data_IF_007417390917
#
_entry.id   IF_007417390917
#
_cell.length_a   1.000
_cell.length_b   1.000
_cell.length_c   1.000
_cell.angle_alpha   90.00
_cell.angle_beta   90.00
_cell.angle_gamma   90.00
#
_symmetry.space_group_name_H-M   'P 1'
#
loop_
_entity.id
_entity.type
_entity.pdbx_description
1 polymer ?
#
# COMPACT_ATOMS: atom_id res chain seq x y z
N UNK A 1 0.21 -2.77 11.33
CA UNK A 1 1.03 -1.32 11.64
C UNK A 1 0.34 -1.03 13.43
N UNK A 2 -0.37 -0.50 13.56
CA UNK A 2 -1.23 0.37 14.60
C UNK A 2 -1.21 -0.36 16.05
N UNK A 3 -0.62 -2.31 15.62
CA UNK A 3 -0.79 -3.45 16.70
C UNK A 3 0.69 -3.31 17.22
N UNK A 4 1.71 -2.72 16.36
CA UNK A 4 3.43 -3.35 16.60
C UNK A 4 3.90 -4.32 16.24
N UNK A 5 4.70 -5.01 17.05
CA UNK A 5 5.09 -6.47 17.09
C UNK A 5 4.46 -7.54 17.21
N UNK A 6 3.33 -7.23 18.08
CA UNK A 6 2.19 -8.01 18.38
C UNK A 6 1.32 -8.70 17.24
N UNK A 7 1.06 -7.23 16.44
CA UNK A 7 0.42 -7.49 15.12
C UNK A 7 1.26 -7.84 14.25
N UNK A 8 2.46 -8.04 13.76
CA UNK A 8 3.30 -8.29 13.12
C UNK A 8 3.42 -9.81 13.08
N UNK A 9 3.67 -10.56 14.62
CA UNK A 9 4.10 -11.27 15.01
C UNK A 9 2.18 -12.63 14.82
N UNK A 10 1.27 -11.13 15.38
CA UNK A 10 -0.20 -12.29 14.42
C UNK A 10 -0.11 -12.52 13.40
N UNK A 11 0.37 -12.10 11.97
CA UNK A 11 0.57 -11.90 10.70
C UNK A 11 0.94 -13.21 10.26
N UNK A 12 2.31 -13.43 11.06
CA UNK A 12 3.31 -14.14 10.82
C UNK A 12 2.56 -15.90 11.22
N UNK A 13 2.14 -15.94 11.98
CA UNK A 13 1.24 -16.79 12.52
C UNK A 13 0.24 -17.50 11.64
N UNK A 14 -0.79 -16.52 11.59
CA UNK A 14 -1.53 -16.95 10.99
C UNK A 14 -1.69 -16.90 9.16
N UNK A 15 -0.44 -17.01 8.48
CA UNK A 15 0.17 -16.95 7.45
C UNK A 15 0.80 -18.26 7.31
N UNK A 16 1.63 -18.86 8.23
CA UNK A 16 2.16 -19.86 8.73
C UNK A 16 1.44 -21.48 7.73
N UNK A 17 -0.22 -21.06 7.67
CA UNK A 17 -0.99 -22.71 7.32
C UNK A 17 -1.80 -22.01 6.57
N UNK A 18 -1.41 -21.47 5.75
CA UNK A 18 -1.79 -20.70 4.21
C UNK A 18 -1.42 -21.52 3.43
N UNK A 19 -2.21 -21.73 2.42
CA UNK A 19 -2.25 -22.38 0.60
C UNK A 19 -1.57 -21.38 0.30
N UNK A 20 -0.18 -21.02 -0.04
CA UNK A 20 0.52 -20.22 -0.62
C UNK A 20 1.90 -19.94 0.23
N UNK A 21 3.19 -19.61 -0.54
CA UNK A 21 4.43 -19.16 -0.14
C UNK A 21 3.85 -17.21 0.59
N UNK A 22 4.00 -17.44 1.94
CA UNK A 22 3.09 -15.73 2.34
C UNK A 22 4.34 -15.24 2.93
N UNK A 23 4.83 -14.14 2.25
CA UNK A 23 5.99 -13.35 2.66
C UNK A 23 5.93 -12.00 3.35
N UNK A 24 6.34 -11.97 4.55
CA UNK A 24 6.32 -10.43 5.10
C UNK A 24 7.25 -9.23 4.83
N UNK A 25 6.99 -8.09 4.84
CA UNK A 25 7.68 -6.97 4.69
C UNK A 25 7.86 -6.45 6.14
N UNK A 26 8.51 -6.17 6.90
CA UNK A 26 8.56 -5.38 8.04
C UNK A 26 7.76 -3.52 7.90
N UNK A 27 6.63 -3.25 8.29
CA UNK A 27 6.64 -1.47 8.06
C UNK A 27 7.30 -0.73 8.51
N UNK A 28 8.29 0.04 7.51
CA UNK A 28 9.19 1.01 7.67
C UNK A 28 8.80 2.25 8.24
N UNK A 29 7.32 2.89 8.78
CA UNK A 29 6.57 4.15 8.97
C UNK A 29 5.19 3.84 9.94
N UNK A 30 5.73 3.80 10.89
CA UNK A 30 4.33 3.76 11.89
C UNK A 30 5.15 4.51 13.09
N UNK A 31 4.81 5.60 13.78
CA UNK A 31 3.49 6.46 12.25
C UNK A 31 4.09 6.49 11.09
N UNK A 32 3.25 6.96 9.90
CA UNK A 32 3.55 6.92 8.65
C UNK A 32 4.40 8.17 8.57
N UNK A 33 4.45 9.36 9.81
CA UNK A 33 5.18 10.88 9.78
C UNK A 33 4.86 11.02 10.88
N UNK A 34 6.03 11.46 11.58
CA UNK A 34 6.06 12.44 13.10
C UNK A 34 4.71 12.88 13.56
N UNK A 35 4.28 13.40 12.45
CA UNK A 35 3.15 14.74 12.93
C UNK A 35 2.02 13.92 13.41
N UNK A 36 1.57 12.53 13.24
CA UNK A 36 0.65 11.56 13.42
C UNK A 36 0.53 10.82 14.79
N UNK A 37 -0.79 10.65 15.53
CA UNK A 37 -0.90 10.09 16.30
C UNK A 37 -0.75 8.50 16.33
N UNK A 38 -0.18 7.90 16.79
CA UNK A 38 -0.25 6.62 16.31
C UNK A 38 -0.56 5.21 18.12
N UNK A 39 -0.99 4.02 18.01
CA UNK A 39 -1.42 3.22 18.73
C UNK A 39 0.50 2.81 19.16
N UNK A 40 1.10 2.45 18.89
CA UNK A 40 2.49 2.16 19.04
C UNK A 40 3.41 3.00 17.59
N UNK A 41 5.02 3.20 18.51
CA UNK A 41 6.16 3.43 17.55
C UNK A 41 7.37 2.00 17.28
N UNK A 42 7.23 2.07 15.89
CA UNK A 42 8.39 1.47 15.77
C UNK A 42 9.36 1.97 15.66
N UNK A 43 10.83 1.80 16.09
CA UNK A 43 11.76 1.85 15.66
C UNK A 43 13.02 0.13 15.55
N UNK A 44 14.10 1.01 14.92
CA UNK A 44 14.71 -0.33 14.07
C UNK A 44 15.07 -0.72 15.00
N UNK A 45 15.74 -0.93 16.49
CA UNK A 45 15.46 -2.23 17.37
C UNK A 45 14.29 -3.06 17.52
N UNK A 46 13.40 -2.44 17.17
CA UNK A 46 11.64 -2.87 17.45
C UNK A 46 11.94 -4.67 16.43
N UNK A 47 12.63 -4.17 15.09
CA UNK A 47 12.31 -4.66 14.11
C UNK A 47 13.30 -5.89 14.05
N UNK A 48 14.66 -6.09 14.91
CA UNK A 48 16.26 -6.71 14.85
C UNK A 48 15.18 -8.36 14.89
N UNK A 49 14.82 -8.24 15.63
CA UNK A 49 14.05 -10.02 15.98
C UNK A 49 13.43 -10.12 14.82
N UNK A 50 13.15 -10.14 13.69
CA UNK A 50 12.92 -10.37 12.33
C UNK A 50 13.10 -10.69 11.14
N UNK A 51 14.96 -10.05 11.49
CA UNK A 51 15.89 -9.81 10.52
C UNK A 51 16.52 -11.79 10.52
N UNK A 52 16.43 -12.89 11.09
CA UNK A 52 16.10 -14.13 11.28
C UNK A 52 14.84 -14.98 10.21
N UNK A 53 14.08 -14.14 10.39
CA UNK A 53 12.70 -14.88 10.20
C UNK A 53 12.65 -15.45 8.77
N UNK A 54 12.87 -16.47 7.80
CA UNK A 54 12.76 -16.59 6.14
C UNK A 54 11.58 -15.75 5.43
N UNK A 55 10.67 -15.80 6.01
CA UNK A 55 9.40 -15.14 5.64
C UNK A 55 9.77 -14.04 6.00
N UNK A 56 10.14 -13.01 6.18
CA UNK A 56 10.28 -11.62 6.54
C UNK A 56 11.61 -11.61 5.29
N UNK A 57 11.02 -10.81 4.27
CA UNK A 57 12.09 -10.41 3.24
C UNK A 57 12.62 -8.76 3.37
N UNK A 58 12.12 -8.12 4.26
CA UNK A 58 12.66 -6.67 4.51
C UNK A 58 11.66 -5.60 5.13
N UNK A 59 11.89 -4.21 4.71
CA UNK A 59 11.34 -3.51 5.25
C UNK A 59 10.06 -2.96 4.21
N UNK A 60 8.87 -2.75 4.37
CA UNK A 60 8.18 -2.47 3.35
C UNK A 60 8.02 -1.10 3.58
N UNK A 61 7.31 -0.24 2.43
CA UNK A 61 6.40 0.94 2.06
C UNK A 61 7.36 2.03 2.85
N UNK A 62 8.52 2.49 2.12
CA UNK A 62 9.54 3.34 2.99
C UNK A 62 8.29 5.02 2.46
N UNK A 63 7.51 5.35 3.08
CA UNK A 63 6.35 5.97 2.90
C UNK A 63 7.17 7.70 3.05
N UNK A 64 8.17 7.94 4.10
CA UNK A 64 8.46 9.13 4.76
C UNK A 64 9.89 9.18 4.08
N UNK A 65 9.54 9.80 2.32
CA UNK A 65 10.39 9.86 1.55
C UNK A 65 11.25 11.47 2.46
N UNK A 66 10.60 12.35 2.76
CA UNK A 66 11.37 13.27 3.26
C UNK A 66 12.33 12.97 4.32
N UNK A 67 12.25 12.07 5.16
CA UNK A 67 13.13 11.64 6.22
C UNK A 67 14.17 10.86 5.36
N UNK A 68 13.68 10.29 4.65
CA UNK A 68 15.37 9.13 3.80
C UNK A 68 15.93 10.36 2.87
N UNK A 69 15.38 11.38 2.34
CA UNK A 69 16.10 12.30 1.56
C UNK A 69 16.79 13.40 2.51
N UNK A 70 16.23 13.84 3.63
CA UNK A 70 17.07 14.44 4.96
C UNK A 70 18.05 13.75 5.86
N UNK A 71 17.85 12.42 5.71
CA UNK A 71 18.83 11.41 6.29
C UNK A 71 18.11 11.69 7.42
N UNK A 72 17.07 11.58 8.29
CA UNK A 72 16.73 11.48 9.48
C UNK A 72 17.37 10.31 10.29
N UNK A 73 17.75 10.12 11.49
CA UNK A 73 18.55 9.08 12.02
C UNK A 73 17.33 8.35 12.43
N UNK A 74 16.72 8.30 12.66
CA UNK A 74 15.63 6.91 12.74
C UNK A 74 15.67 6.35 11.66
N UNK A 75 15.38 6.87 11.01
CA UNK A 75 14.62 6.50 9.36
C UNK A 75 15.99 5.41 8.46
N UNK A 76 17.23 6.37 9.08
CA UNK A 76 18.38 5.87 8.36
C UNK A 76 19.07 4.55 9.00
N UNK A 77 18.19 4.35 10.35
CA UNK A 77 19.23 3.03 11.50
C UNK A 77 17.81 2.06 10.79
N UNK A 78 16.44 2.32 10.30
CA UNK A 78 15.98 1.28 9.53
C UNK A 78 16.62 0.83 8.31
N UNK A 79 17.03 1.77 7.56
CA UNK A 79 17.88 1.34 6.23
C UNK A 79 18.67 0.41 6.14
N UNK A 80 19.96 1.12 7.09
CA UNK A 80 20.93 0.21 7.57
C UNK A 80 20.93 -1.23 7.75
N UNK A 81 20.08 -1.18 9.04
CA UNK A 81 19.36 -2.57 9.38
C UNK A 81 19.06 -3.66 8.33
N UNK A 82 17.95 -3.24 7.64
CA UNK A 82 17.43 -3.74 6.33
C UNK A 82 18.60 -4.02 4.95
N UNK A 83 19.49 -3.00 4.83
CA UNK A 83 20.25 -2.89 3.85
C UNK A 83 20.78 -3.89 3.20
N UNK A 84 20.65 -5.28 3.74
CA UNK A 84 21.04 -6.94 3.07
C UNK A 84 20.29 -7.44 2.51
N UNK A 85 18.52 -7.11 3.12
CA UNK A 85 17.30 -7.72 2.73
C UNK A 85 16.82 -6.94 1.77
N UNK A 86 15.32 -6.83 1.05
CA UNK A 86 14.94 -5.96 0.05
C UNK A 86 14.36 -4.81 1.02
N UNK A 87 14.25 -3.51 0.95
CA UNK A 87 13.57 -2.43 0.81
C UNK A 87 12.26 -1.73 -0.25
N UNK A 88 11.06 -1.88 0.18
CA UNK A 88 10.21 -1.14 -0.71
C UNK A 88 9.89 0.18 -0.69
N UNK A 89 9.69 0.87 -1.49
CA UNK A 89 9.40 2.11 -1.56
C UNK A 89 7.80 2.17 -1.70
N UNK A 90 7.79 3.50 -1.78
CA UNK A 90 6.43 4.44 -1.49
C UNK A 90 6.78 5.81 -2.16
N UNK A 91 6.77 6.22 -3.48
CA UNK A 91 7.73 7.43 -3.89
C UNK A 91 6.67 8.31 -4.85
N UNK A 92 5.88 8.57 -4.46
CA UNK A 92 4.72 9.38 -5.59
C UNK A 92 5.51 11.07 -5.62
N UNK A 93 5.56 11.12 -7.22
CA UNK A 93 5.99 12.41 -7.73
C UNK A 93 7.35 13.51 -6.77
N UNK A 94 8.14 12.41 -6.48
CA UNK A 94 9.76 12.78 -6.35
C UNK A 94 10.47 13.57 -7.68
N UNK A 95 10.85 14.61 -7.40
CA UNK A 95 11.77 14.76 -8.09
C UNK A 95 13.02 13.93 -8.43
N UNK A 96 13.57 14.22 -10.11
CA UNK A 96 15.21 13.45 -10.14
C UNK A 96 15.99 13.27 -9.17
N UNK A 97 16.69 14.54 -8.64
CA UNK A 97 17.41 14.79 -7.16
C UNK A 97 16.42 13.96 -6.33
N UNK A 98 15.40 13.96 -5.63
CA UNK A 98 14.97 13.30 -4.67
C UNK A 98 14.75 11.97 -4.75
N UNK A 99 14.35 11.22 -6.38
CA UNK A 99 14.25 10.42 -6.46
C UNK A 99 15.68 9.15 -6.90
N UNK A 100 16.41 10.29 -7.24
CA UNK A 100 17.96 10.02 -7.28
C UNK A 100 18.47 9.62 -5.83
N UNK A 101 18.11 10.20 -4.81
CA UNK A 101 18.61 10.38 -3.12
C UNK A 101 17.43 8.68 -2.39
N UNK A 102 16.77 8.69 -2.60
CA UNK A 102 15.51 7.96 -2.21
C UNK A 102 16.13 6.68 -3.02
N UNK A 103 16.36 6.36 -4.43
CA UNK A 103 17.18 4.88 -4.91
C UNK A 103 18.55 4.46 -4.16
N UNK A 104 19.45 5.66 -3.99
CA UNK A 104 20.69 5.68 -3.63
C UNK A 104 20.80 4.87 -1.79
N UNK A 105 19.91 5.56 -1.25
CA UNK A 105 19.49 4.84 0.22
C UNK A 105 18.80 3.42 0.31
N UNK A 106 18.88 2.64 -0.94
CA UNK A 106 18.74 1.31 -1.03
C UNK A 106 17.48 1.22 -0.97
N UNK A 107 16.47 1.69 -1.30
CA UNK A 107 14.78 1.75 -1.56
C UNK A 107 15.10 0.60 -3.21
N UNK A 108 14.61 -0.34 -3.68
CA UNK A 108 14.73 -1.24 -4.73
C UNK A 108 13.44 -1.46 -5.47
N UNK A 109 12.38 -1.06 -4.57
CA UNK A 109 10.82 -1.29 -5.62
C UNK A 109 10.00 0.37 -5.18
N UNK A 110 8.70 -0.03 -5.87
CA UNK A 110 8.10 1.00 -6.19
C UNK A 110 6.61 0.84 -6.70
N UNK A 111 5.22 1.18 -5.94
CA UNK A 111 4.57 1.34 -6.77
C UNK A 111 3.02 2.09 -6.96
N UNK A 112 3.86 3.38 -6.37
CA UNK A 112 2.88 4.57 -6.32
C UNK A 112 3.34 5.37 -8.22
N UNK A 113 4.11 4.74 -8.56
CA UNK A 113 4.33 5.38 -10.12
C UNK A 113 2.91 5.18 -11.08
N UNK A 114 2.32 6.58 -11.25
CA UNK A 114 1.20 6.77 -11.98
C UNK A 114 1.29 6.87 -13.15
N UNK A 115 2.29 7.78 -14.01
CA UNK A 115 2.76 7.36 -15.33
C UNK A 115 3.89 6.53 -15.68
N UNK A 116 3.28 6.56 -16.94
CA UNK A 116 4.51 6.12 -17.60
C UNK A 116 5.91 6.28 -17.48
N UNK A 117 6.30 8.03 -17.97
CA UNK A 117 7.28 8.58 -17.44
C UNK A 117 7.61 8.48 -15.89
N UNK A 118 7.11 9.00 -15.01
CA UNK A 118 7.33 8.42 -13.69
C UNK A 118 8.00 7.16 -13.57
N UNK A 119 7.11 5.90 -13.91
CA UNK A 119 7.93 4.52 -13.89
C UNK A 119 9.40 4.13 -14.36
N UNK A 120 9.42 4.85 -15.76
CA UNK A 120 10.64 5.06 -16.47
C UNK A 120 11.66 6.04 -15.64
N UNK A 121 11.33 6.78 -15.13
CA UNK A 121 12.43 7.46 -13.93
C UNK A 121 12.75 6.59 -12.89
N UNK A 122 12.26 5.67 -12.67
CA UNK A 122 12.27 4.58 -11.45
C UNK A 122 13.24 3.55 -11.85
N UNK A 123 12.80 3.25 -13.59
CA UNK A 123 13.24 1.96 -13.69
C UNK A 123 15.23 2.49 -14.32
N UNK A 124 15.12 3.83 -14.63
CA UNK A 124 16.25 4.30 -14.95
C UNK A 124 17.30 3.97 -14.19
N UNK A 125 16.43 4.26 -12.83
CA UNK A 125 17.87 4.70 -11.51
C UNK A 125 17.75 3.38 -10.93
N UNK A 126 17.39 1.91 -11.62
CA UNK A 126 17.66 0.65 -11.70
C UNK A 126 16.36 -0.03 -10.62
N UNK A 127 15.59 0.70 -10.19
CA UNK A 127 13.74 0.10 -9.49
C UNK A 127 13.18 -0.90 -10.14
N UNK A 128 12.59 -1.40 -9.33
CA UNK A 128 11.39 -2.33 -10.07
C UNK A 128 10.18 -1.22 -10.03
N UNK A 129 9.37 -1.37 -11.04
CA UNK A 129 8.18 -0.66 -10.66
C UNK A 129 7.00 -2.40 -10.66
N UNK A 130 6.50 -2.17 -9.13
CA UNK A 130 4.92 -2.60 -9.38
C UNK A 130 3.65 -1.88 -9.72
N UNK A 131 3.27 -2.58 -11.12
CA UNK A 131 2.22 -1.94 -11.58
C UNK A 131 1.09 -2.08 -11.00
N UNK A 132 0.57 -1.36 -10.27
CA UNK A 132 -0.59 -1.51 -9.63
C UNK A 132 -2.08 -1.71 -10.23
N UNK A 133 -2.77 -2.26 -10.01
CA UNK A 133 -4.01 -2.19 -10.11
C UNK A 133 -5.66 -2.77 -9.20
N UNK A 134 -5.79 -2.26 -8.39
CA UNK A 134 -6.32 -2.32 -6.91
C UNK A 134 -7.38 -1.70 -7.10
N UNK A 135 -9.12 -1.48 -6.13
CA UNK A 135 -9.83 -1.10 -6.52
C UNK A 135 -10.22 0.02 -6.75
N UNK A 136 -9.37 0.70 -5.54
CA UNK A 136 -9.15 2.45 -5.94
C UNK A 136 -7.92 2.94 -7.08
N UNK A 137 -7.14 2.45 -6.53
CA UNK A 137 -5.74 2.87 -7.22
C UNK A 137 -5.50 2.08 -8.15
N UNK A 138 -5.73 2.61 -9.59
CA UNK A 138 -5.41 1.91 -10.82
C UNK A 138 -4.22 2.44 -11.90
N UNK A 139 -3.15 2.08 -11.83
CA UNK A 139 -2.15 2.38 -12.50
C UNK A 139 -1.75 1.67 -14.00
N UNK A 140 -2.45 0.21 -14.03
CA UNK A 140 -2.04 -0.95 -14.75
C UNK A 140 -1.68 0.05 -16.07
N UNK A 141 -3.36 0.66 -16.75
CA UNK A 141 -3.50 0.90 -18.03
C UNK A 141 -2.69 2.15 -18.54
N UNK A 142 -2.26 3.43 -17.38
CA UNK A 142 -1.65 4.60 -17.97
C UNK A 142 0.21 3.59 -18.04
N UNK A 143 0.07 2.86 -17.45
CA UNK A 143 2.05 2.48 -17.59
C UNK A 143 2.04 1.35 -18.85
N UNK A 144 1.02 0.54 -18.60
CA UNK A 144 1.20 -0.53 -20.48
C UNK A 144 0.65 -0.14 -21.65
N UNK A 145 -0.18 1.36 -21.49
CA UNK A 145 -0.10 2.26 -22.58
C UNK A 145 0.98 2.80 -23.12
N UNK A 146 1.82 3.69 -22.25
CA UNK A 146 2.83 3.92 -22.79
C UNK A 146 4.25 2.92 -23.11
N UNK A 147 4.57 1.81 -22.50
CA UNK A 147 5.45 0.86 -22.48
C UNK A 147 5.04 0.11 -24.30
N UNK A 148 3.64 -0.09 -24.55
CA UNK A 148 2.97 -0.36 -25.54
C UNK A 148 3.46 0.72 -26.88
N UNK A 149 3.49 1.91 -26.54
CA UNK A 149 3.80 2.55 -27.51
C UNK A 149 5.36 2.74 -28.23
N UNK A 150 5.75 2.88 -26.82
CA UNK A 150 7.34 3.29 -27.06
C UNK A 150 8.11 1.68 -27.06
N UNK A 151 7.37 0.89 -27.14
CA UNK A 151 7.78 -0.68 -27.54
C UNK A 151 8.98 -0.78 -26.24
N UNK A 152 8.68 -0.36 -25.38
CA UNK A 152 9.61 -0.18 -24.17
C UNK A 152 9.96 -2.13 -23.44
N UNK A 153 10.95 -1.96 -22.79
CA UNK A 153 11.49 -3.03 -22.01
C UNK A 153 10.57 -3.38 -21.23
N UNK A 154 10.04 -4.65 -20.21
CA UNK A 154 9.10 -4.98 -19.50
C UNK A 154 10.16 -5.51 -18.63
N UNK A 155 11.21 -5.44 -18.28
CA UNK A 155 12.13 -5.99 -17.69
C UNK A 155 12.23 -5.89 -15.88
N UNK A 156 11.58 -5.08 -15.27
CA UNK A 156 11.70 -4.27 -14.18
C UNK A 156 10.41 -4.09 -13.85
N UNK A 157 9.33 -4.39 -14.67
CA UNK A 157 8.08 -3.88 -14.33
C UNK A 157 7.59 -5.32 -13.83
N UNK A 158 6.15 -5.31 -12.80
CA UNK A 158 5.62 -6.33 -11.92
C UNK A 158 4.38 -5.61 -11.96
N UNK A 159 3.70 -6.88 -11.34
CA UNK A 159 2.20 -6.64 -10.66
C UNK A 159 2.29 -6.15 -9.07
N UNK A 160 1.06 -6.14 -8.88
CA UNK A 160 0.63 -5.77 -7.36
C UNK A 160 -1.03 -5.08 -7.51
N UNK A 161 -1.63 -5.68 -6.33
CA UNK A 161 -3.18 -5.14 -6.65
C UNK A 161 -3.24 -3.99 -5.40
N UNK A 162 -2.21 -4.31 -4.28
CA UNK A 162 -2.27 -3.53 -3.14
C UNK A 162 -4.12 -2.94 -2.52
N UNK A 163 -4.70 -1.99 -2.70
CA UNK A 163 -6.01 -1.94 -2.35
C UNK A 163 -7.21 -3.29 -2.29
N UNK A 164 -6.73 -3.97 -3.74
CA UNK A 164 -7.53 -4.57 -4.14
C UNK A 164 -8.86 -5.56 -3.17
N UNK A 165 -9.58 -5.03 -3.16
CA UNK A 165 -11.02 -5.74 -2.06
C UNK A 165 -11.29 -7.24 -2.84
N UNK A 166 -12.01 -8.27 -2.01
CA UNK A 166 -12.18 -9.24 -1.93
C UNK A 166 -13.11 -9.69 -2.95
N UNK A 167 -14.48 -8.53 -3.24
CA UNK A 167 -15.39 -8.26 -4.06
C UNK A 167 -14.80 -8.37 -5.69
N UNK A 168 -13.76 -7.16 -5.92
CA UNK A 168 -13.67 -7.26 -7.17
C UNK A 168 -12.70 -8.26 -7.48
N UNK A 169 -11.17 -9.37 -6.44
CA UNK A 169 -11.31 -10.37 -6.47
C UNK A 169 -11.70 -11.18 -7.31
N UNK A 170 -13.34 -11.90 -6.42
CA UNK A 170 -14.26 -12.14 -7.06
C UNK A 170 -14.75 -12.18 -8.56
N UNK A 171 -14.91 -10.75 -8.56
CA UNK A 171 -15.65 -10.47 -10.26
C UNK A 171 -14.58 -10.59 -10.87
N UNK A 172 -13.27 -10.22 -11.20
CA UNK A 172 -12.08 -9.60 -11.97
C UNK A 172 -10.71 -10.85 -11.92
N UNK A 173 -10.58 -11.63 -11.35
CA UNK A 173 -9.29 -12.14 -10.15
C UNK A 173 -8.81 -11.19 -9.48
N UNK A 174 -7.31 -12.00 -9.17
CA UNK A 174 -6.14 -11.18 -8.66
C UNK A 174 -4.96 -10.56 -9.75
N UNK A 175 -4.26 -10.99 -9.66
CA UNK A 175 -2.85 -10.81 -10.67
C UNK A 175 -3.23 -11.42 -11.53
N UNK A 176 -3.89 -12.49 -11.68
CA UNK A 176 -4.66 -12.84 -13.42
C UNK A 176 -5.30 -11.85 -13.82
N UNK A 177 -6.34 -10.87 -13.42
CA UNK A 177 -6.49 -9.73 -14.36
C UNK A 177 -5.36 -9.04 -14.63
N UNK A 178 -4.50 -8.85 -14.20
CA UNK A 178 -3.48 -7.59 -14.37
C UNK A 178 -2.77 -8.45 -15.77
N UNK A 179 -2.53 -9.83 -15.82
CA UNK A 179 -1.70 -10.54 -16.59
C UNK A 179 -2.71 -10.46 -18.07
N UNK A 180 -3.98 -10.72 -17.69
CA UNK A 180 -5.05 -10.59 -18.88
C UNK A 180 -5.32 -9.22 -19.22
N UNK A 181 -5.25 -7.93 -19.04
CA UNK A 181 -5.72 -6.34 -18.80
C UNK A 181 -4.57 -6.23 -20.20
N UNK A 182 -3.26 -6.79 -19.48
CA UNK A 182 -2.12 -6.24 -20.16
C UNK A 182 -1.54 -6.90 -21.27
N UNK A 183 -2.57 -8.13 -21.29
CA UNK A 183 -2.05 -8.78 -23.02
C UNK A 183 -2.75 -8.30 -23.94
N UNK A 184 -4.81 -7.97 -23.43
CA UNK A 184 -5.10 -7.27 -24.12
C UNK A 184 -4.71 -5.97 -24.78
N UNK A 185 -4.22 -5.38 -23.82
CA UNK A 185 -3.27 -3.88 -24.19
C UNK A 185 -2.50 -3.96 -25.16
N UNK A 186 -1.68 -5.21 -25.62
CA UNK A 186 -0.79 -5.72 -26.55
C UNK A 186 0.46 -6.03 -25.70
N UNK A 187 0.66 -6.42 -24.90
CA UNK A 187 1.63 -6.69 -24.45
C UNK A 187 2.04 -8.09 -24.74
N UNK A 188 3.11 -8.81 -25.29
CA UNK A 188 3.15 -10.46 -25.41
C UNK A 188 2.86 -11.04 -24.27
N UNK A 189 2.39 -12.26 -24.32
CA UNK A 189 1.75 -12.58 -23.21
C UNK A 189 2.89 -13.19 -22.50
N UNK A 190 3.89 -13.83 -22.78
CA UNK A 190 5.01 -14.48 -22.10
C UNK A 190 5.40 -13.07 -21.16
N UNK A 191 5.63 -12.07 -21.78
CA UNK A 191 6.34 -10.72 -21.35
C UNK A 191 5.40 -10.70 -20.19
N UNK A 192 4.02 -10.52 -20.68
CA UNK A 192 3.29 -10.70 -19.07
C UNK A 192 2.95 -11.29 -17.98
N UNK A 193 3.60 -12.83 -18.40
CA UNK A 193 3.44 -13.50 -17.73
C UNK A 193 4.76 -13.68 -16.82
N UNK A 194 5.82 -12.96 -17.64
CA UNK A 194 7.07 -13.34 -16.79
C UNK A 194 7.30 -11.91 -15.34
N UNK A 195 6.52 -10.62 -15.63
CA UNK A 195 5.94 -9.94 -14.86
C UNK A 195 5.48 -10.25 -13.57
N UNK A 196 4.19 -11.15 -13.79
CA UNK A 196 3.90 -11.95 -12.68
C UNK A 196 4.51 -12.82 -11.91
N UNK A 197 5.36 -13.15 -13.15
CA UNK A 197 5.99 -14.45 -11.93
C UNK A 197 7.30 -14.06 -11.77
N UNK A 198 8.87 -14.89 -12.61
CA UNK A 198 10.05 -14.24 -12.37
C UNK A 198 10.32 -13.20 -12.17
N UNK A 199 10.18 -12.31 -12.91
CA UNK A 199 10.41 -11.20 -12.40
C UNK A 199 9.88 -10.27 -11.11
N UNK A 200 9.11 -10.59 -10.47
CA UNK A 200 8.45 -10.46 -9.31
C UNK A 200 9.33 -11.40 -8.24
N UNK A 201 9.77 -12.39 -8.65
CA UNK A 201 10.17 -12.84 -7.62
C UNK A 201 11.92 -12.72 -7.46
N UNK A 202 12.55 -12.41 -8.71
CA UNK A 202 13.84 -11.67 -9.00
C UNK A 202 13.93 -10.56 -7.91
N UNK A 203 13.22 -9.36 -8.18
CA UNK A 203 12.98 -8.51 -7.09
C UNK A 203 12.79 -8.42 -5.61
N UNK A 204 12.15 -9.46 -5.47
CA UNK A 204 12.05 -10.13 -3.81
C UNK A 204 13.04 -11.00 -3.36
N UNK A 205 13.97 -11.11 -4.56
CA UNK A 205 15.48 -12.34 -3.96
C UNK A 205 15.02 -13.59 -4.30
N UNK A 206 14.06 -14.37 -4.42
CA UNK A 206 12.99 -15.39 -4.75
C UNK A 206 13.52 -16.16 -5.98
N UNK A 207 13.81 -15.49 -6.87
CA UNK A 207 13.96 -15.81 -8.12
C UNK A 207 15.22 -17.04 -8.46
N UNK A 208 15.51 -17.57 -7.44
CA UNK A 208 16.21 -18.97 -7.31
C UNK A 208 15.25 -19.88 -6.97
N UNK A 209 14.33 -20.26 -6.60
CA UNK A 209 13.26 -20.62 -5.92
C UNK A 209 12.34 -20.86 -6.22
N UNK A 210 11.21 -19.81 -7.14
CA UNK A 210 10.10 -19.74 -7.07
C UNK A 210 9.95 -18.76 -8.49
N UNK A 211 8.79 -18.77 -8.84
CA UNK A 211 8.63 -18.06 -10.05
C UNK A 211 8.96 -18.31 -11.80
N UNK A 212 9.69 -19.74 -12.07
CA UNK A 212 9.65 -20.31 -12.97
C UNK A 212 9.83 -21.78 -12.85
N UNK A 213 9.35 -22.53 -14.02
CA UNK A 213 9.59 -24.37 -13.47
C UNK A 213 11.18 -24.33 -14.11
N UNK A 214 11.62 -24.57 -13.10
CA UNK A 214 13.12 -25.25 -13.51
C UNK A 214 13.06 -26.21 -12.34
N UNK A 215 14.50 -27.22 -12.43
CA UNK A 215 15.25 -28.02 -11.89
C UNK A 215 15.60 -27.10 -10.60
N UNK A 216 14.97 -28.30 -9.10
CA UNK A 216 14.79 -27.36 -8.09
C UNK A 216 14.67 -25.85 -7.22
N UNK A 217 13.36 -25.83 -8.62
CA UNK A 217 12.10 -24.71 -7.99
C UNK A 217 11.19 -25.11 -6.94
N UNK A 218 10.22 -24.93 -6.70
CA UNK A 218 9.58 -25.15 -6.18
C UNK A 218 8.30 -25.26 -7.28
N UNK A 219 7.52 -26.78 -6.91
CA UNK A 219 6.46 -27.29 -7.96
C UNK A 219 5.26 -26.25 -7.73
N UNK A 220 5.16 -24.88 -7.90
CA UNK A 220 4.02 -23.86 -7.74
C UNK A 220 3.80 -23.77 -9.16
N UNK A 221 2.64 -24.35 -9.51
CA UNK A 221 2.18 -23.93 -11.20
C UNK A 221 0.89 -23.41 -11.32
N UNK A 222 0.38 -23.15 -12.39
CA UNK A 222 -1.15 -22.65 -12.85
C UNK A 222 -1.26 -23.70 -14.00
N UNK A 223 -1.59 -24.66 -14.64
CA UNK A 223 -2.30 -25.12 -15.93
C UNK A 223 -3.40 -24.44 -16.38
N UNK A 224 -3.36 -23.64 -17.55
CA UNK A 224 -3.67 -23.14 -17.96
C UNK A 224 -4.70 -23.64 -19.61
N UNK A 225 -6.24 -23.56 -19.90
CA UNK A 225 -7.29 -23.69 -21.07
C UNK A 225 -6.54 -22.48 -22.26
N UNK A 226 -6.26 -21.38 -22.22
CA UNK A 226 -6.22 -20.57 -22.68
C UNK A 226 -5.49 -19.67 -22.29
N UNK A 227 -4.41 -19.66 -22.82
CA UNK A 227 -3.01 -18.76 -22.66
C UNK A 227 -3.01 -16.98 -22.75
N UNK A 228 -4.11 -17.03 -23.78
CA UNK A 228 -4.06 -15.44 -23.70
C UNK A 228 -5.55 -14.77 -23.09
N UNK A 229 -6.11 -15.33 -22.64
CA UNK A 229 -7.68 -15.19 -21.81
C UNK A 229 -7.46 -15.31 -20.30
N UNK A 230 -5.98 -15.80 -20.24
CA UNK A 230 -5.81 -17.00 -18.69
C UNK A 230 -6.64 -17.25 -18.17
N UNK A 231 -7.20 -18.70 -19.17
CA UNK A 231 -8.36 -19.06 -18.64
C UNK A 231 -8.01 -20.18 -17.71
N UNK A 232 -7.81 -20.42 -16.20
CA UNK A 232 -6.65 -21.35 -15.44
C UNK A 232 -8.00 -22.41 -15.49
N UNK A 233 -7.44 -23.63 -15.42
CA UNK A 233 -7.75 -25.07 -15.62
C UNK A 233 -7.42 -25.77 -13.83
N UNK A 234 -5.88 -25.55 -13.69
CA UNK A 234 -5.96 -25.82 -12.25
C UNK A 234 -4.93 -25.15 -11.69
N UNK A 235 -4.69 -25.38 -10.18
CA UNK A 235 -3.45 -24.62 -9.34
C UNK A 235 -3.15 -25.81 -9.01
N UNK A 236 -1.54 -25.47 -9.02
CA UNK A 236 -0.47 -26.68 -7.82
C UNK A 236 -0.25 -26.13 -7.06
N UNK A 237 -0.12 -26.49 -5.64
CA UNK A 237 1.49 -25.65 -4.61
C UNK A 237 1.98 -27.28 -4.01
N UNK A 238 3.78 -26.66 -3.88
CA UNK A 238 4.14 -27.83 -3.56
C UNK A 238 3.61 -28.96 -4.42
N UNK A 239 3.03 -28.87 -5.78
CA UNK A 239 3.08 -30.62 -6.36
C UNK A 239 1.57 -30.77 -6.31
N UNK A 240 0.99 -30.57 -5.72
CA UNK A 240 -0.33 -30.51 -5.02
C UNK A 240 -1.38 -30.46 -6.09
N UNK A 241 -3.00 -30.81 -5.99
CA UNK A 241 -3.80 -29.83 -6.47
C UNK A 241 -4.37 -29.09 -5.27
N UNK A 242 -4.27 -27.56 -5.89
CA UNK A 242 -4.98 -26.76 -4.64
C UNK A 242 -6.43 -27.08 -4.23
N UNK A 243 -6.95 -27.89 -5.31
CA UNK A 243 -8.68 -27.81 -4.59
C UNK A 243 -8.77 -28.70 -3.61
N UNK A 244 -7.71 -29.96 -3.85
CA UNK A 244 -7.89 -31.23 -3.08
C UNK A 244 -7.39 -31.04 -1.48
N UNK A 245 -6.58 -29.62 -1.33
CA UNK A 245 -5.50 -29.26 -0.46
C UNK A 245 -6.56 -28.33 0.17
N UNK A 246 -7.85 -27.85 -0.45
CA UNK A 246 -8.76 -27.03 0.34
C UNK A 246 -9.70 -27.79 0.80
N UNK A 247 -9.96 -28.86 0.59
CA UNK A 247 -10.87 -30.22 1.25
C UNK A 247 -10.34 -30.05 3.21
N UNK A 248 -8.96 -30.25 3.14
CA UNK A 248 -8.34 -30.33 4.10
C UNK A 248 -8.61 -29.45 5.37
N UNK A 249 -9.01 -29.82 6.79
CA UNK A 249 -9.15 -28.95 7.81
C UNK A 249 -7.93 -28.03 8.18
N UNK A 250 -8.26 -26.72 7.92
CA UNK A 250 -7.06 -25.84 8.83
C UNK A 250 -7.04 -25.32 10.30
N UNK A 251 -6.61 -25.80 10.92
CA UNK A 251 -6.33 -25.01 11.73
C UNK A 251 -5.56 -23.32 11.89
N UNK A 252 -6.71 -22.42 12.06
CA UNK A 252 -6.84 -21.13 11.59
C UNK A 252 -5.98 -20.75 13.23
N UNK A 253 -4.92 -19.76 13.44
CA UNK A 253 -4.51 -19.31 14.92
C UNK A 253 -5.64 -18.55 15.39
N UNK A 254 -6.45 -18.09 16.63
CA UNK A 254 -6.86 -17.24 17.14
C UNK A 254 -6.40 -16.00 17.48
N UNK A 255 -7.01 -14.79 17.26
CA UNK A 255 -6.29 -13.72 17.50
C UNK A 255 -6.27 -13.56 18.72
N UNK A 256 -4.94 -13.10 19.48
CA UNK A 256 -4.54 -13.09 20.78
C UNK A 256 -5.86 -11.85 21.41
N UNK A 257 -6.37 -12.27 22.79
CA UNK A 257 -7.20 -11.02 23.45
C UNK A 257 -7.10 -9.62 23.43
N UNK A 258 -5.83 -9.35 23.61
CA UNK A 258 -4.94 -8.07 23.79
C UNK A 258 -5.16 -7.44 22.51
N UNK A 259 -5.35 -8.02 21.14
CA UNK A 259 -5.62 -7.28 19.71
C UNK A 259 -7.11 -7.06 19.19
N UNK A 260 -7.96 -7.56 20.48
CA UNK A 260 -9.38 -7.21 20.23
C UNK A 260 -9.80 -5.96 20.76
N UNK A 261 -10.64 -5.43 20.08
CA UNK A 261 -11.31 -4.55 21.37
C UNK A 261 -10.13 -3.16 21.22
N UNK A 262 -9.77 -2.72 20.34
CA UNK A 262 -8.60 -1.59 20.55
C UNK A 262 -8.75 -0.09 20.35
N UNK A 263 -10.16 -0.07 19.82
CA UNK A 263 -10.66 1.02 19.28
C UNK A 263 -11.39 1.48 20.81
N UNK A 264 -10.53 2.93 21.38
CA UNK A 264 -11.30 3.03 22.65
C UNK A 264 -11.28 4.89 22.43
N UNK A 265 -12.29 5.67 22.24
CA UNK A 265 -12.62 6.80 22.20
C UNK A 265 -13.07 7.61 23.51
N UNK A 266 -12.62 8.59 23.62
CA UNK A 266 -12.76 9.45 24.86
C UNK A 266 -13.49 10.48 24.76
N UNK A 267 -14.34 10.55 25.09
CA UNK A 267 -15.01 11.86 26.02
C UNK A 267 -15.83 12.41 24.47
N UNK A 268 -15.92 11.84 23.09
CA UNK A 268 -16.56 12.33 22.05
C UNK A 268 -17.94 12.87 22.26
N UNK A 269 -17.55 14.02 21.05
CA UNK A 269 -19.19 14.23 21.48
C UNK A 269 -19.06 15.23 19.86
N UNK A 270 -20.26 16.38 19.63
CA UNK A 270 -20.20 17.34 18.68
C UNK A 270 -19.37 18.32 18.44
N UNK A 271 -19.59 19.13 19.42
CA UNK A 271 -18.76 20.24 20.24
C UNK A 271 -16.82 19.76 19.50
N UNK A 272 -16.51 19.10 19.44
CA UNK A 272 -15.31 18.45 18.93
C UNK A 272 -15.12 18.31 17.22
N UNK A 273 -16.15 18.31 16.52
CA UNK A 273 -16.16 18.33 15.02
C UNK A 273 -16.38 20.10 14.67
N UNK A 274 -16.54 21.11 15.43
CA UNK A 274 -16.48 22.24 15.27
C UNK A 274 -15.37 23.10 14.84
N UNK A 275 -14.95 23.40 13.46
CA UNK A 275 -13.48 23.90 13.12
C UNK A 275 -14.02 25.21 12.93
N UNK A 276 -13.24 25.87 14.30
CA UNK A 276 -13.20 27.53 14.40
C UNK A 276 -12.03 27.97 13.62
N UNK A 277 -12.22 28.99 13.11
CA UNK A 277 -11.57 29.57 11.56
C UNK A 277 -11.27 30.95 11.64
N UNK A 278 -9.68 31.59 11.82
CA UNK A 278 -9.44 32.69 12.16
C UNK A 278 -10.04 34.08 10.92
N UNK A 279 -9.34 33.14 9.86
CA UNK A 279 -9.64 33.78 8.68
C UNK A 279 -10.64 32.59 7.56
N UNK A 280 -11.28 33.53 6.56
CA UNK A 280 -11.97 33.05 5.40
C UNK A 280 -11.39 32.51 4.87
N UNK A 281 -10.01 32.62 4.06
CA UNK A 281 -9.21 32.27 3.13
C UNK A 281 -8.24 30.80 4.28
N UNK A 282 -8.30 29.65 4.23
CA UNK A 282 -8.35 28.97 4.76
C UNK A 282 -7.81 27.65 4.14
N UNK A 283 -6.69 26.59 4.68
CA UNK A 283 -6.20 25.61 3.73
C UNK A 283 -7.12 24.36 4.09
N UNK A 284 -7.43 23.85 2.69
CA UNK A 284 -8.30 22.91 2.62
C UNK A 284 -7.69 21.55 1.88
N UNK A 285 -7.98 19.98 2.27
CA UNK A 285 -7.69 19.19 1.05
C UNK A 285 -8.26 18.70 0.20
N UNK A 286 -7.73 19.27 -1.03
CA UNK A 286 -8.20 19.01 -2.38
C UNK A 286 -8.00 17.61 -2.37
N UNK A 287 -9.10 17.06 -2.85
CA UNK A 287 -8.88 15.56 -3.77
C UNK A 287 -9.06 15.57 -5.14
N UNK A 288 -8.28 14.46 -5.51
CA UNK A 288 -8.11 15.05 -6.97
C UNK A 288 -8.92 13.43 -7.76
N UNK A 289 -9.66 14.03 -8.73
CA UNK A 289 -10.57 12.14 -8.70
C UNK A 289 -9.17 11.34 -9.81
N UNK A 290 -9.66 9.95 -9.22
CA UNK A 290 -8.69 9.01 -9.71
C UNK A 290 -7.38 8.79 -9.11
N UNK A 291 -7.33 9.89 -8.22
CA UNK A 291 -5.76 9.58 -7.74
C UNK A 291 -6.04 9.45 -6.15
N UNK A 292 -4.55 8.68 -5.83
CA UNK A 292 -4.81 8.82 -4.30
C UNK A 292 -4.22 10.10 -3.55
N UNK A 293 -3.14 10.85 -4.34
CA UNK A 293 -2.90 12.03 -3.60
C UNK A 293 -3.75 13.03 -3.68
N UNK A 294 -3.87 13.68 -2.62
CA UNK A 294 -4.33 15.34 -2.50
C UNK A 294 -3.46 16.52 -2.52
N UNK A 295 -4.36 17.34 -3.05
CA UNK A 295 -3.48 18.69 -2.88
C UNK A 295 -4.17 19.63 -1.57
N UNK A 296 -2.69 20.56 -0.96
CA UNK A 296 -3.43 21.70 -0.23
C UNK A 296 -3.33 22.62 -1.01
N UNK A 297 -4.36 23.23 -0.96
CA UNK A 297 -5.29 24.90 -1.86
C UNK A 297 -5.47 25.64 -0.58
N UNK A 298 -5.42 27.04 -1.00
CA UNK A 298 -6.23 27.75 -0.03
C UNK A 298 -7.18 28.86 -0.41
N UNK A 299 -8.33 28.25 0.03
CA UNK A 299 -9.46 29.29 -0.53
C UNK A 299 -10.28 30.16 0.17
N UNK A 300 -11.02 30.48 0.04
CA UNK A 300 -12.22 31.11 0.74
C UNK A 300 -13.66 30.17 1.10
N UNK A 301 -13.47 29.63 2.05
CA UNK A 301 -14.67 29.04 2.49
C UNK A 301 -15.47 29.38 3.25
N UNK A 302 -16.84 28.89 2.87
CA UNK A 302 -18.17 28.90 3.73
C UNK A 302 -18.08 29.35 5.67
N UNK A 303 -18.44 30.34 6.10
CA UNK A 303 -18.57 30.60 7.54
C UNK A 303 -19.74 30.97 8.14
N UNK A 304 -20.15 30.91 9.66
CA UNK A 304 -21.27 31.10 10.21
C UNK A 304 -20.77 31.50 11.25
N UNK A 305 -21.30 32.53 11.74
CA UNK A 305 -20.91 33.60 13.15
C UNK A 305 -21.78 32.83 14.24
N UNK A 306 -21.14 32.14 15.29
CA UNK A 306 -21.48 32.09 16.67
C UNK A 306 -21.11 32.46 17.85
N UNK A 307 -21.01 33.24 18.12
CA UNK A 307 -21.14 34.07 19.23
C UNK A 307 -19.79 35.02 19.10
N UNK A 308 -19.68 35.59 18.02
CA UNK A 308 -18.25 36.05 17.49
C UNK A 308 -17.11 35.56 16.82
N UNK A 309 -17.75 34.01 16.81
CA UNK A 309 -16.75 32.60 16.61
C UNK A 309 -16.70 33.01 15.10
N UNK A 310 -15.78 32.82 14.21
CA UNK A 310 -16.19 32.18 12.67
C UNK A 310 -16.01 30.75 12.76
N UNK A 311 -16.99 30.07 12.25
CA UNK A 311 -17.07 28.50 12.50
C UNK A 311 -16.92 28.70 10.88
N UNK A 312 -16.65 27.40 10.71
CA UNK A 312 -16.41 26.78 9.04
C UNK A 312 -17.96 25.91 8.72
N UNK A 313 -18.82 26.67 8.08
CA UNK A 313 -20.10 25.39 7.61
C UNK A 313 -19.70 24.73 6.34
N UNK A 314 -19.90 23.24 6.40
CA UNK A 314 -19.68 22.47 5.46
C UNK A 314 -21.03 22.63 4.44
N UNK A 315 -20.88 22.64 3.38
CA UNK A 315 -22.26 22.12 1.76
C UNK A 315 -21.67 21.54 0.78
N UNK A 316 -22.12 21.53 -0.20
CA UNK A 316 -21.96 20.71 -1.20
C UNK A 316 -20.53 20.60 -1.90
N UNK A 317 -20.03 21.58 -1.55
CA UNK A 317 -18.66 21.61 -2.32
C UNK A 317 -17.26 21.49 -1.37
N UNK A 318 -17.75 21.90 -0.22
CA UNK A 318 -16.94 22.18 0.62
C UNK A 318 -17.44 21.42 1.94
N UNK A 319 -16.56 19.62 2.42
CA UNK A 319 -17.07 18.93 3.58
C UNK A 319 -16.32 18.68 4.81
N UNK A 320 -16.59 18.69 5.41
CA UNK A 320 -15.67 18.95 6.97
C UNK A 320 -15.04 16.85 7.02
N UNK A 321 -14.06 17.38 7.12
CA UNK A 321 -13.26 16.01 7.62
C UNK A 321 -12.70 16.28 8.98
N UNK A 322 -12.53 14.98 9.70
CA UNK A 322 -12.27 14.77 11.12
C UNK A 322 -11.88 13.39 11.22
N UNK A 323 -10.50 13.39 12.05
CA UNK A 323 -9.73 12.39 12.64
C UNK A 323 -9.85 12.26 13.88
N UNK A 324 -9.89 10.96 14.28
CA UNK A 324 -10.23 10.88 15.52
C UNK A 324 -9.93 9.71 16.56
N UNK A 325 -8.59 10.35 17.62
CA UNK A 325 -7.85 9.50 17.97
C UNK A 325 -8.58 8.29 18.94
N UNK A 326 -8.12 7.02 18.45
CA UNK A 326 -8.80 6.09 18.73
C UNK A 326 -8.24 4.64 19.67
N UNK A 327 -7.05 4.87 19.94
CA UNK A 327 -6.24 4.19 20.41
C UNK A 327 -5.64 4.46 21.64
N UNK A 328 -5.31 5.69 22.00
CA UNK A 328 -4.73 5.96 23.08
C UNK A 328 -5.58 6.58 24.50
N UNK A 329 -6.79 6.32 23.83
CA UNK A 329 -7.72 7.20 24.56
C UNK A 329 -7.67 8.45 25.13
N UNK A 330 -6.99 9.38 24.30
CA UNK A 330 -6.83 10.48 24.53
C UNK A 330 -8.03 11.76 24.49
N UNK A 331 -8.89 11.46 23.84
CA UNK A 331 -9.99 12.14 23.18
C UNK A 331 -9.71 13.28 22.18
N UNK A 332 -8.54 13.31 21.41
CA UNK A 332 -8.07 14.08 20.94
C UNK A 332 -9.46 14.10 19.18
N UNK A 333 -9.19 14.83 18.78
CA UNK A 333 -9.96 15.21 17.46
C UNK A 333 -9.36 16.34 16.89
N UNK A 334 -8.97 16.02 15.57
CA UNK A 334 -8.34 17.09 14.67
C UNK A 334 -9.90 17.31 13.47
N UNK A 335 -9.71 18.37 13.05
CA UNK A 335 -11.04 18.72 12.18
C UNK A 335 -10.78 19.79 10.95
N UNK A 336 -11.42 19.75 9.82
CA UNK A 336 -10.34 20.39 8.55
C UNK A 336 -11.24 20.59 7.71
N UNK A 337 -11.04 21.55 6.54
CA UNK A 337 -12.09 21.12 5.61
C UNK A 337 -11.45 20.41 4.19
N UNK A 338 -12.48 19.77 3.45
CA UNK A 338 -11.74 19.17 2.54
C UNK A 338 -12.80 19.53 1.13
N UNK A 339 -12.34 19.11 0.03
CA UNK A 339 -13.27 19.51 -1.22
C UNK A 339 -12.70 18.22 -2.35
N UNK A 340 -14.19 18.11 -3.04
CA UNK A 340 -14.23 17.03 -4.08
C UNK A 340 -14.63 15.65 -3.30
N UNK A 341 -15.53 15.68 -2.26
CA UNK A 341 -16.39 14.61 -1.40
C UNK A 341 -17.24 14.40 -2.24
N UNK A 342 -17.62 15.29 -2.77
CA UNK A 342 -19.57 15.29 -3.00
C UNK A 342 -20.46 14.67 -2.05
N UNK A 343 -20.22 14.82 -0.41
CA UNK A 343 -21.17 14.83 0.58
C UNK A 343 -22.34 15.68 0.66
N UNK A 344 -23.66 15.68 0.95
CA UNK A 344 -24.07 16.85 0.85
C UNK A 344 -25.04 16.55 2.25
N UNK A 345 -25.87 15.71 2.67
CA UNK A 345 -26.36 15.26 3.84
C UNK A 345 -25.94 14.19 4.61
N UNK A 346 -25.00 13.06 4.95
CA UNK A 346 -24.54 12.35 5.24
C UNK A 346 -23.28 12.47 5.65
N UNK A 347 -22.64 11.40 6.16
CA UNK A 347 -21.22 11.46 7.13
C UNK A 347 -20.63 10.10 6.85
N UNK A 348 -19.62 9.50 5.93
CA UNK A 348 -19.03 8.80 6.02
C UNK A 348 -17.95 8.69 7.35
N UNK A 349 -17.89 7.14 7.65
CA UNK A 349 -17.02 6.82 9.28
C UNK A 349 -16.38 5.44 8.86
N UNK A 350 -15.29 5.65 8.15
CA UNK A 350 -14.09 4.56 8.38
C UNK A 350 -13.91 4.15 9.53
N UNK A 351 -13.41 3.06 9.54
CA UNK A 351 -12.77 2.49 10.77
C UNK A 351 -11.15 2.14 10.34
N UNK A 352 -10.92 2.32 9.56
CA UNK A 352 -9.40 1.35 8.58
C UNK A 352 -8.65 3.28 8.17
N UNK A 353 -8.22 4.31 9.08
CA UNK A 353 -7.52 4.98 8.21
C UNK A 353 -5.72 4.03 8.90
N UNK A 354 -5.07 4.89 7.77
CA UNK A 354 -3.24 4.35 7.95
C UNK A 354 -3.08 4.37 9.06
N UNK A 355 -3.01 5.02 9.98
CA UNK A 355 -2.67 5.43 10.85
C UNK A 355 -3.21 5.08 12.50
N UNK A 356 -4.25 5.93 12.17
CA UNK A 356 -5.23 6.37 13.32
C UNK A 356 -5.98 5.66 13.68
#
# INVERSE_FOLDING_TARGET
NVSGNDGIDYILNQTEKTLGNVFVMIPSCVPATSFEDNGVILYAKDMEKYLKNPRVLGLAEVMDTRSVITGEESMMKKLDLFKDKNIDGHAPLLNDYDLSAYALSGVRSDHEAYTNQYAKKEVERGMYVFIREGSAAKNLEAIVKGIVNENASTERYCFCTDDKHIEDIILEGHISYNIRKTIEMGINPIKAYKMATIQSTQCIGKGKSIGAIAPGYKADFVVLNDFEKVDINSVYFNGENVEKLLELEREIAACPEHLKQTVKVKDFNRDKLILKVKKEKFPIVNTIPGEVVTEKIVEEIPIEYNNEEKIFKANEIYNKIAVVERKNNTGKVGAGAIKGFGITNDAIAPTVAHDS
#
